data_IF_233024007158
#
_entry.id   IF_233024007158
#
_cell.length_a   1.000
_cell.length_b   1.000
_cell.length_c   1.000
_cell.angle_alpha   90.00
_cell.angle_beta   90.00
_cell.angle_gamma   90.00
#
_symmetry.space_group_name_H-M   'P 1'
#
loop_
_entity.id
_entity.type
_entity.pdbx_description
1 polymer ?
#
# COMPACT_ATOMS: atom_id res chain seq x y z
N UNK A 1 -26.69 53.43 11.35
CA UNK A 1 -26.39 53.04 9.43
C UNK A 1 -26.84 51.65 9.22
N UNK A 2 -28.63 51.28 8.54
CA UNK A 2 -28.40 50.23 8.59
C UNK A 2 -28.03 49.72 6.53
N UNK A 3 -26.66 49.81 6.54
CA UNK A 3 -26.01 49.19 5.57
C UNK A 3 -26.01 47.72 5.59
N UNK A 4 -27.49 47.47 4.38
CA UNK A 4 -27.69 45.96 3.83
C UNK A 4 -26.95 45.89 2.84
N UNK A 5 -25.91 44.90 3.26
CA UNK A 5 -25.02 44.89 2.26
C UNK A 5 -25.74 43.78 0.73
N UNK A 6 -24.95 44.66 -0.44
CA UNK A 6 -25.62 44.08 -1.68
C UNK A 6 -25.68 42.72 -2.03
N UNK A 7 -26.32 42.29 -2.40
CA UNK A 7 -26.45 40.83 -2.88
C UNK A 7 -24.65 40.45 -3.57
N UNK A 8 -24.44 41.40 -4.81
CA UNK A 8 -22.98 41.46 -5.57
C UNK A 8 -22.50 41.17 -4.82
N UNK A 9 -21.65 42.06 -3.35
CA UNK A 9 -20.74 41.42 -2.78
C UNK A 9 -21.00 40.35 -1.40
N UNK A 10 -21.88 39.55 -1.49
CA UNK A 10 -22.41 38.70 -0.90
C UNK A 10 -22.03 37.18 -1.84
N UNK A 11 -22.34 37.70 -3.02
CA UNK A 11 -21.96 36.51 -4.04
C UNK A 11 -20.67 36.18 -4.21
N UNK A 12 -19.63 38.00 -4.03
CA UNK A 12 -18.23 37.34 -3.87
C UNK A 12 -17.66 36.84 -3.22
N UNK A 13 -18.49 37.06 -1.81
CA UNK A 13 -17.52 36.29 -0.94
C UNK A 13 -18.46 35.09 -0.41
N UNK A 14 -19.27 34.45 -1.02
CA UNK A 14 -19.94 33.36 -0.56
C UNK A 14 -18.74 32.33 -0.84
N UNK A 15 -18.22 31.89 -1.74
CA UNK A 15 -17.49 30.66 -2.17
C UNK A 15 -16.60 30.89 -0.56
N UNK A 16 -15.76 32.07 -0.40
CA UNK A 16 -14.90 32.28 0.96
C UNK A 16 -15.69 31.93 2.22
N UNK A 17 -16.49 32.30 2.52
CA UNK A 17 -17.61 32.20 3.32
C UNK A 17 -17.93 30.48 3.75
N UNK A 18 -18.20 29.73 2.65
CA UNK A 18 -18.81 28.27 2.66
C UNK A 18 -17.43 27.26 3.05
N UNK A 19 -16.13 27.86 2.87
CA UNK A 19 -14.97 27.33 2.58
C UNK A 19 -14.39 27.93 4.28
N UNK A 20 -15.14 28.46 4.74
CA UNK A 20 -14.93 29.14 6.13
C UNK A 20 -13.83 29.84 6.56
N UNK A 21 -13.04 31.03 4.84
CA UNK A 21 -12.08 31.32 5.18
C UNK A 21 -12.28 32.56 5.43
N UNK A 22 -13.55 33.38 5.59
CA UNK A 22 -14.35 34.88 5.90
C UNK A 22 -14.31 35.13 8.19
N UNK A 23 -13.80 36.45 8.12
CA UNK A 23 -13.63 36.48 9.76
C UNK A 23 -15.45 36.40 10.20
N UNK A 24 -15.11 36.29 11.19
CA UNK A 24 -16.75 35.93 12.45
C UNK A 24 -17.27 37.53 12.23
N UNK A 25 -16.68 38.46 11.89
CA UNK A 25 -17.64 39.82 11.74
C UNK A 25 -18.72 39.88 10.45
N UNK A 26 -17.65 38.90 9.46
CA UNK A 26 -18.08 39.33 8.41
C UNK A 26 -18.70 37.69 7.64
N UNK A 27 -18.83 36.89 9.00
CA UNK A 27 -19.97 35.67 8.90
C UNK A 27 -21.26 36.37 9.15
N UNK A 28 -21.43 37.49 10.85
CA UNK A 28 -22.46 37.73 11.17
C UNK A 28 -23.08 38.87 9.62
N UNK A 29 -22.66 39.13 8.96
CA UNK A 29 -23.03 39.50 7.95
C UNK A 29 -23.98 38.97 6.84
N UNK A 30 -23.13 37.98 6.58
CA UNK A 30 -23.77 37.35 5.39
C UNK A 30 -24.75 36.74 5.91
N UNK A 31 -24.88 35.95 6.80
CA UNK A 31 -26.09 35.20 7.84
C UNK A 31 -27.42 35.82 7.64
N UNK A 32 -27.23 37.36 8.26
CA UNK A 32 -28.14 38.08 8.44
C UNK A 32 -28.61 38.30 6.68
N UNK A 33 -27.76 38.31 6.03
CA UNK A 33 -28.26 38.42 4.56
C UNK A 33 -29.07 37.10 4.00
N UNK A 34 -28.24 36.04 4.59
CA UNK A 34 -28.96 34.92 3.99
C UNK A 34 -30.13 34.44 4.30
N UNK A 35 -30.57 35.13 5.36
CA UNK A 35 -32.19 35.02 6.01
C UNK A 35 -32.98 35.65 5.22
N UNK A 36 -32.75 37.14 4.97
CA UNK A 36 -33.17 37.91 3.88
C UNK A 36 -33.25 37.84 2.72
N UNK A 37 -32.47 37.25 1.92
CA UNK A 37 -33.08 37.04 0.55
C UNK A 37 -32.30 35.49 -0.13
N UNK A 38 -33.56 35.34 -0.64
CA UNK A 38 -33.90 34.14 -1.13
C UNK A 38 -33.01 33.62 -2.21
N UNK A 39 -32.39 34.16 -3.43
CA UNK A 39 -31.53 34.16 -4.01
C UNK A 39 -30.31 34.21 -3.72
N UNK A 40 -29.46 34.69 -2.85
CA UNK A 40 -28.97 34.16 -2.36
C UNK A 40 -28.30 32.98 -1.30
N UNK A 41 -29.43 32.59 -0.92
CA UNK A 41 -29.85 31.10 -0.02
C UNK A 41 -29.70 30.15 -0.96
N UNK A 42 -30.41 30.43 -1.97
CA UNK A 42 -29.90 29.20 -3.10
C UNK A 42 -28.67 28.99 -3.65
N UNK A 43 -27.93 29.95 -3.90
CA UNK A 43 -26.54 29.85 -4.50
C UNK A 43 -25.46 29.03 -3.10
N UNK A 44 -26.39 29.97 -1.69
CA UNK A 44 -25.26 29.34 -0.96
C UNK A 44 -25.72 27.88 -0.97
N UNK A 45 -26.66 27.20 -0.87
CA UNK A 45 -26.99 26.03 -0.76
C UNK A 45 -26.22 24.93 -2.34
N UNK A 46 -26.45 25.89 -3.73
CA UNK A 46 -25.46 24.86 -4.53
C UNK A 46 -23.79 24.54 -4.28
N UNK A 47 -23.32 25.92 -4.08
CA UNK A 47 -21.91 25.54 -3.34
C UNK A 47 -21.87 24.47 -2.43
N UNK A 48 -22.53 24.92 -1.17
CA UNK A 48 -22.75 23.33 -0.05
C UNK A 48 -22.70 22.19 -0.32
N UNK A 49 -23.77 22.22 -1.58
CA UNK A 49 -23.94 20.50 -2.21
C UNK A 49 -23.06 20.16 -3.38
N UNK A 50 -21.89 21.42 -3.65
CA UNK A 50 -20.33 20.86 -4.54
C UNK A 50 -19.61 20.63 -3.87
N UNK A 51 -19.26 21.26 -2.52
CA UNK A 51 -18.69 20.97 -1.43
C UNK A 51 -18.65 19.45 -0.98
N UNK A 52 -19.79 19.32 -0.45
CA UNK A 52 -19.98 17.44 0.05
C UNK A 52 -19.85 16.45 -1.04
N UNK A 53 -20.11 16.91 -2.39
CA UNK A 53 -19.73 16.16 -3.56
C UNK A 53 -18.15 15.57 -3.39
N UNK A 54 -17.31 17.01 -3.32
CA UNK A 54 -16.06 17.06 -3.57
C UNK A 54 -15.37 16.06 -2.06
N UNK A 55 -15.56 16.65 -0.96
CA UNK A 55 -15.63 15.28 0.22
C UNK A 55 -15.96 13.88 0.23
N UNK A 56 -17.05 13.91 -0.64
CA UNK A 56 -17.32 12.25 -1.05
C UNK A 56 -17.00 11.46 -1.77
N UNK A 57 -16.12 12.44 -2.83
CA UNK A 57 -14.94 12.01 -4.15
C UNK A 57 -14.44 11.74 -3.43
N UNK A 58 -12.87 12.73 -2.40
CA UNK A 58 -11.97 12.67 -2.16
C UNK A 58 -11.86 11.74 -0.96
N UNK A 59 -13.19 11.44 -0.15
CA UNK A 59 -12.67 10.42 0.91
C UNK A 59 -12.97 8.98 0.35
N UNK A 60 -13.94 8.66 -0.84
CA UNK A 60 -13.79 7.75 -1.53
C UNK A 60 -12.38 7.34 -2.02
N UNK A 61 -12.05 8.31 -2.83
CA UNK A 61 -10.61 8.04 -3.37
C UNK A 61 -9.55 7.44 -2.56
N UNK A 62 -9.32 8.06 -1.47
CA UNK A 62 -8.55 7.82 -0.50
C UNK A 62 -9.23 6.55 0.35
N UNK A 63 -9.91 6.38 0.80
CA UNK A 63 -10.34 4.82 1.10
C UNK A 63 -10.08 3.59 -0.03
N UNK A 64 -10.28 3.94 -1.14
CA UNK A 64 -9.94 3.16 -2.34
C UNK A 64 -8.63 2.50 -2.38
N UNK A 65 -7.50 4.05 -2.32
CA UNK A 65 -6.37 3.44 -2.45
C UNK A 65 -5.55 3.06 -1.27
N UNK A 66 -5.84 3.16 -0.10
CA UNK A 66 -5.39 2.67 1.31
C UNK A 66 -6.08 1.01 0.95
N UNK A 67 -6.71 0.69 0.35
CA UNK A 67 -7.26 -0.93 0.12
C UNK A 67 -6.83 -1.47 -0.29
N UNK A 68 -6.14 -0.49 -1.85
CA UNK A 68 -5.48 -0.93 -2.37
C UNK A 68 -3.97 -1.70 -2.68
N UNK A 69 -3.54 -0.53 -1.36
CA UNK A 69 -2.05 -0.80 -1.11
C UNK A 69 -1.86 -1.68 -0.16
N UNK A 70 -2.88 -2.10 0.64
CA UNK A 70 -3.30 -3.33 1.91
C UNK A 70 -2.68 -4.57 1.02
N UNK A 71 -3.88 -4.70 -0.35
CA UNK A 71 -3.54 -6.05 -1.04
C UNK A 71 -2.62 -6.58 -1.33
N UNK A 72 -2.11 -5.70 -2.49
CA UNK A 72 -0.42 -5.68 -2.69
C UNK A 72 0.05 -6.27 -2.10
N UNK A 73 0.39 -5.77 -0.52
CA UNK A 73 1.26 -6.38 0.42
C UNK A 73 1.20 -7.71 1.10
N UNK A 74 -0.52 -7.86 1.14
CA UNK A 74 -0.75 -9.50 1.07
C UNK A 74 -0.27 -10.39 -0.51
N UNK A 75 -0.65 -10.12 -1.15
CA UNK A 75 -0.03 -10.94 -2.23
C UNK A 75 1.28 -11.05 -2.08
N UNK A 76 2.37 -10.18 -1.95
CA UNK A 76 3.86 -10.07 -2.07
C UNK A 76 4.28 -11.16 -0.99
N UNK A 77 3.69 -11.23 0.54
CA UNK A 77 3.76 -11.88 1.14
C UNK A 77 3.66 -13.10 0.92
N UNK A 78 2.13 -13.55 0.53
CA UNK A 78 1.97 -14.67 0.28
C UNK A 78 2.81 -15.47 -1.15
N UNK A 79 3.27 -14.58 -1.89
CA UNK A 79 3.64 -15.92 -2.87
C UNK A 79 5.63 -15.57 -2.28
N UNK A 80 5.99 -14.96 -1.60
CA UNK A 80 7.29 -15.08 -1.08
C UNK A 80 7.24 -16.84 -0.12
N UNK A 81 6.02 -16.36 0.93
CA UNK A 81 5.77 -17.62 1.56
C UNK A 81 5.88 -19.11 0.58
N UNK A 82 5.00 -18.86 -0.04
CA UNK A 82 4.90 -20.45 -1.23
C UNK A 82 6.12 -20.66 -2.23
N UNK A 83 6.72 -19.52 -1.98
CA UNK A 83 8.02 -19.66 -3.02
C UNK A 83 9.27 -20.69 -2.10
N UNK A 84 9.36 -19.77 -0.65
CA UNK A 84 10.04 -20.61 0.22
C UNK A 84 9.51 -22.02 0.51
N UNK A 85 8.26 -21.83 0.73
CA UNK A 85 7.73 -23.68 0.44
C UNK A 85 8.81 -24.15 -0.15
N UNK A 86 7.85 -24.11 -1.41
CA UNK A 86 8.40 -24.74 -2.84
C UNK A 86 10.15 -25.48 -2.48
N UNK A 87 10.77 -24.16 -2.51
CA UNK A 87 12.30 -24.64 -2.38
C UNK A 87 12.88 -25.66 -1.58
N UNK A 88 11.72 -25.37 0.01
CA UNK A 88 12.46 -26.30 0.92
C UNK A 88 12.14 -27.63 0.51
N UNK A 89 10.86 -27.76 -0.42
CA UNK A 89 10.46 -29.08 -0.45
C UNK A 89 11.03 -29.57 -1.45
N UNK A 90 11.91 -29.18 -2.36
CA UNK A 90 12.47 -29.38 -3.32
C UNK A 90 13.82 -29.59 -3.02
N UNK A 91 14.31 -28.91 -2.30
CA UNK A 91 15.65 -28.76 -1.10
C UNK A 91 15.98 -30.37 -0.26
N UNK A 92 14.85 -30.84 -0.18
CA UNK A 92 14.10 -32.11 1.44
C UNK A 92 14.29 -33.01 -0.12
N UNK A 93 13.52 -33.09 -0.87
CA UNK A 93 13.48 -34.42 -1.78
C UNK A 93 14.03 -34.80 -2.92
N UNK A 94 15.24 -33.74 -3.17
CA UNK A 94 16.76 -34.12 -4.22
C UNK A 94 17.53 -34.93 -3.58
N UNK A 95 17.82 -35.06 -1.86
CA UNK A 95 18.72 -35.98 -1.49
C UNK A 95 17.88 -37.34 -1.56
N UNK A 96 16.98 -37.69 -1.02
CA UNK A 96 16.32 -38.58 -0.45
C UNK A 96 16.28 -39.03 -1.64
N UNK A 97 15.76 -38.68 -2.99
CA UNK A 97 15.45 -39.63 -4.40
C UNK A 97 17.34 -39.86 -4.53
N UNK A 98 17.63 -38.74 -4.16
CA UNK A 98 19.62 -39.93 -4.85
C UNK A 98 20.05 -40.88 -4.04
N UNK A 99 19.98 -40.35 -2.57
CA UNK A 99 20.05 -41.69 -2.07
C UNK A 99 19.36 -43.17 -1.93
N UNK A 100 17.58 -42.85 -2.11
CA UNK A 100 17.09 -43.84 -2.23
C UNK A 100 16.75 -44.71 -3.24
N UNK A 101 16.66 -44.27 -4.36
CA UNK A 101 16.98 -44.97 -5.71
C UNK A 101 18.24 -46.14 -5.50
N UNK A 102 19.23 -45.69 -5.72
CA UNK A 102 20.35 -46.85 -5.87
C UNK A 102 20.66 -48.08 -4.62
N UNK A 103 19.58 -47.28 -3.30
CA UNK A 103 19.54 -48.76 -2.64
C UNK A 103 17.98 -49.51 -3.18
N UNK A 104 17.48 -48.97 -3.23
CA UNK A 104 15.85 -49.54 -4.24
C UNK A 104 16.62 -50.89 -5.18
N UNK A 105 17.40 -50.22 -5.85
CA UNK A 105 17.97 -51.04 -7.63
C UNK A 105 18.96 -52.13 -6.91
N UNK A 106 19.84 -51.47 -5.67
CA UNK A 106 20.98 -52.75 -5.50
C UNK A 106 20.58 -53.73 -4.61
N UNK A 107 19.56 -53.79 -4.02
CA UNK A 107 19.55 -54.94 -3.19
C UNK A 107 20.15 -55.39 -1.84
N UNK A 108 21.11 -54.96 -1.39
CA UNK A 108 21.96 -55.10 -0.26
C UNK A 108 22.70 -54.14 0.17
N UNK A 109 23.20 -53.95 1.29
CA UNK A 109 23.50 -53.46 2.30
C UNK A 109 24.94 -53.61 2.19
N UNK A 110 25.75 -52.54 1.59
CA UNK A 110 27.23 -52.71 1.52
C UNK A 110 27.62 -51.71 2.75
N UNK A 111 29.06 -51.81 3.34
CA UNK A 111 29.29 -51.17 4.49
C UNK A 111 30.28 -49.90 3.73
N UNK A 112 29.82 -49.76 2.55
CA UNK A 112 30.18 -48.48 1.56
C UNK A 112 28.88 -47.43 2.46
N UNK A 113 28.14 -47.47 2.65
CA UNK A 113 26.65 -46.87 2.67
C UNK A 113 26.93 -46.16 3.77
N UNK A 114 27.62 -46.19 5.01
CA UNK A 114 27.82 -45.34 6.30
C UNK A 114 28.58 -44.01 6.39
N UNK A 115 29.56 -44.56 5.18
CA UNK A 115 30.77 -43.85 4.77
C UNK A 115 30.10 -42.29 4.29
N UNK A 116 29.38 -43.25 3.07
CA UNK A 116 28.37 -41.94 2.63
C UNK A 116 27.39 -41.01 3.19
N UNK A 117 26.97 -41.93 3.80
CA UNK A 117 25.77 -41.08 4.64
C UNK A 117 26.19 -40.21 5.78
N UNK A 118 27.77 -40.47 6.28
CA UNK A 118 28.36 -39.53 7.16
C UNK A 118 28.67 -38.08 6.28
N UNK A 119 29.21 -38.46 4.79
CA UNK A 119 29.53 -36.94 4.31
C UNK A 119 28.21 -36.60 3.37
N UNK A 120 27.32 -37.32 3.32
CA UNK A 120 25.53 -37.29 2.53
C UNK A 120 25.46 -36.28 3.67
N UNK A 121 25.39 -36.35 5.13
CA UNK A 121 25.03 -35.64 6.15
C UNK A 121 25.61 -34.20 6.32
N UNK A 122 27.21 -34.18 6.09
CA UNK A 122 28.14 -32.82 6.13
C UNK A 122 27.77 -32.14 5.05
N UNK A 123 27.69 -32.78 3.73
CA UNK A 123 27.11 -32.27 2.42
C UNK A 123 25.97 -31.32 2.36
N UNK A 124 25.32 -32.38 3.20
CA UNK A 124 23.71 -31.59 3.36
C UNK A 124 23.15 -30.74 4.28
N UNK A 125 24.31 -30.88 5.14
CA UNK A 125 23.60 -29.79 6.55
C UNK A 125 24.65 -28.57 5.96
N UNK A 126 25.78 -28.97 4.95
CA UNK A 126 26.25 -27.19 3.72
C UNK A 126 25.13 -26.51 3.21
N UNK A 127 24.61 -27.25 2.49
CA UNK A 127 23.36 -27.20 1.07
C UNK A 127 22.52 -26.24 1.80
N UNK A 128 21.84 -27.00 3.04
CA UNK A 128 20.47 -26.29 3.99
C UNK A 128 20.75 -25.41 4.35
N UNK A 129 22.49 -25.14 4.93
CA UNK A 129 22.98 -23.34 5.31
C UNK A 129 22.99 -22.60 4.03
N UNK A 130 23.30 -23.36 2.98
CA UNK A 130 23.47 -22.30 1.68
C UNK A 130 22.02 -22.07 1.11
N UNK A 131 21.32 -23.24 1.19
CA UNK A 131 19.87 -22.37 0.90
C UNK A 131 19.27 -21.40 1.86
N UNK A 132 19.43 -21.67 3.01
CA UNK A 132 18.82 -20.97 3.69
C UNK A 132 19.35 -19.26 3.85
N UNK A 133 20.50 -19.40 3.87
CA UNK A 133 21.60 -18.14 3.59
C UNK A 133 20.87 -17.06 2.11
N UNK A 134 20.63 -18.39 0.85
CA UNK A 134 20.00 -17.79 -0.03
C UNK A 134 18.78 -17.72 -0.16
N UNK A 135 17.33 -17.92 0.37
CA UNK A 135 16.19 -17.47 1.04
C UNK A 135 16.06 -16.27 1.87
N UNK A 136 17.51 -16.55 2.46
CA UNK A 136 17.50 -14.77 3.35
C UNK A 136 17.82 -13.90 2.23
N UNK A 137 19.01 -13.86 1.56
CA UNK A 137 19.62 -13.03 0.73
C UNK A 137 18.19 -12.58 -0.40
N UNK A 138 17.41 -13.24 -0.86
CA UNK A 138 16.61 -12.93 -1.74
C UNK A 138 15.39 -12.48 -1.23
N UNK A 139 14.55 -12.53 0.40
CA UNK A 139 14.14 -12.19 1.03
C UNK A 139 14.47 -10.67 1.40
N UNK A 140 15.95 -10.49 1.28
CA UNK A 140 16.04 -8.93 1.68
C UNK A 140 16.38 -8.19 0.56
N UNK A 141 16.16 -8.99 -0.94
CA UNK A 141 16.54 -8.62 -2.02
C UNK A 141 15.31 -7.92 -1.98
N UNK A 142 14.44 -8.51 -2.23
CA UNK A 142 12.82 -8.50 -2.26
C UNK A 142 12.68 -7.11 -1.53
N UNK A 143 12.63 -7.21 -0.20
CA UNK A 143 12.21 -6.22 0.74
C UNK A 143 12.84 -4.78 0.27
N UNK A 144 14.39 -4.89 -0.53
CA UNK A 144 14.78 -3.50 -0.38
C UNK A 144 14.11 -2.97 -1.83
N UNK A 145 13.88 -4.17 -3.04
CA UNK A 145 12.88 -3.14 -4.21
C UNK A 145 12.03 -2.61 -3.22
N UNK A 146 10.83 -3.56 -2.76
CA UNK A 146 9.85 -2.93 -2.52
C UNK A 146 9.85 -1.26 -2.29
N UNK A 147 10.84 -1.48 -0.89
CA UNK A 147 10.88 -0.34 -0.51
C UNK A 147 11.37 1.02 -1.13
N UNK A 148 12.46 0.59 -2.41
CA UNK A 148 12.67 1.46 -3.29
C UNK A 148 11.56 1.95 -4.34
N UNK A 149 10.76 1.10 -4.30
CA UNK A 149 9.90 1.24 -5.42
C UNK A 149 8.75 2.33 -4.44
N UNK A 150 8.51 2.22 -3.31
CA UNK A 150 7.46 2.82 -2.80
C UNK A 150 8.58 4.49 -2.35
N UNK A 151 9.82 4.56 -2.07
CA UNK A 151 10.12 5.78 -2.05
C UNK A 151 10.59 6.46 -3.37
N UNK A 152 10.50 5.76 -4.63
CA UNK A 152 10.74 6.50 -5.84
C UNK A 152 8.87 6.97 -5.98
N UNK A 153 8.25 6.31 -5.79
CA UNK A 153 6.69 6.66 -6.48
C UNK A 153 6.30 7.70 -5.41
N UNK A 154 6.69 8.29 -3.94
CA UNK A 154 6.73 8.90 -3.02
C UNK A 154 7.32 10.25 -3.65
N UNK A 155 8.41 10.00 -4.22
CA UNK A 155 9.55 11.20 -4.89
C UNK A 155 8.83 12.24 -6.18
N UNK A 156 8.18 10.92 -6.65
CA UNK A 156 7.45 11.02 -7.74
C UNK A 156 5.64 11.92 -7.80
N UNK A 157 5.73 11.88 -6.89
CA UNK A 157 4.27 12.70 -6.23
C UNK A 157 4.70 14.01 -5.67
N UNK A 158 5.76 14.04 -4.81
CA UNK A 158 5.80 15.81 -4.16
C UNK A 158 6.48 16.57 -5.27
N UNK A 159 7.02 15.85 -6.61
CA UNK A 159 7.67 16.70 -7.43
C UNK A 159 6.81 17.22 -8.60
N UNK A 160 5.51 16.44 -8.75
CA UNK A 160 4.45 17.09 -9.07
C UNK A 160 3.59 18.04 -8.47
N UNK A 161 3.32 18.05 -6.82
CA UNK A 161 2.50 18.93 -6.30
C UNK A 161 3.45 20.25 -6.14
N UNK A 162 4.75 20.24 -6.32
CA UNK A 162 5.96 21.32 -5.92
C UNK A 162 5.69 22.08 -7.53
N UNK A 163 5.46 21.44 -8.45
CA UNK A 163 5.30 22.37 -10.51
C UNK A 163 4.09 22.89 -10.34
N UNK A 164 3.00 22.93 -9.82
CA UNK A 164 1.85 23.82 -10.06
C UNK A 164 1.59 24.64 -9.12
#
# INVERSE_FOLDING_TARGET
>A
MNDKIPCNIIHDLLPLYVDGLTTEETNGYIKEHLEKCSDCQKEYSVYKKELATLESITSNTEKKEVAYLKKINLYQKASLILGAIISFLLGACIPILKVGVPVILSGGIQEYQLARLRVAWSVGLMKMAISGLIVCAVYIIVMLMIKSVIKRKKINFNEKDAKC
#
